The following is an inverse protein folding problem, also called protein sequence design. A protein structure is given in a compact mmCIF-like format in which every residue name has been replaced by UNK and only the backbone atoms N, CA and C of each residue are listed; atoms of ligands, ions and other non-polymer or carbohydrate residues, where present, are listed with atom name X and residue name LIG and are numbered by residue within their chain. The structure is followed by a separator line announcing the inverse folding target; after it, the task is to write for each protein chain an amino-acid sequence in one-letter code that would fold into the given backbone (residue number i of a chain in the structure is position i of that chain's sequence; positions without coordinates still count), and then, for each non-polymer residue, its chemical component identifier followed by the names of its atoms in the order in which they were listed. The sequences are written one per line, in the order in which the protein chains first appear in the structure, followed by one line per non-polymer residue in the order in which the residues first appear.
data_IF_406781917970
#
_entry.id   IF_406781917970
#
_cell.length_a   1.000
_cell.length_b   1.000
_cell.length_c   1.000
_cell.angle_alpha   90.00
_cell.angle_beta   90.00
_cell.angle_gamma   90.00
#
_symmetry.space_group_name_H-M   'P 1'
#
loop_
_entity.id
_entity.type
_entity.pdbx_description
1 polymer ?
#
# COMPACT_ATOMS: atom_id res chain seq x y z
N UNK A 1 -45.01 -11.95 26.40
CA UNK A 1 -43.88 -12.33 26.55
C UNK A 1 -43.15 -11.29 25.36
N UNK A 2 -42.14 -10.57 26.14
CA UNK A 2 -41.21 -9.84 25.37
C UNK A 2 -40.24 -10.66 24.79
N UNK A 3 -40.66 -10.48 23.26
CA UNK A 3 -39.34 -11.25 22.35
C UNK A 3 -37.99 -10.35 22.24
N UNK A 4 -37.38 -10.44 23.05
CA UNK A 4 -36.00 -9.88 23.43
C UNK A 4 -35.37 -10.64 21.94
N UNK A 5 -35.76 -10.03 20.89
CA UNK A 5 -34.41 -10.61 19.70
C UNK A 5 -33.35 -9.71 20.40
N UNK A 6 -32.12 -10.79 20.10
CA UNK A 6 -30.45 -9.80 20.04
C UNK A 6 -30.37 -9.23 19.11
N UNK A 7 -30.33 -7.88 19.72
CA UNK A 7 -29.53 -6.69 18.33
C UNK A 7 -28.51 -7.38 17.91
N UNK A 8 -28.55 -7.23 16.41
CA UNK A 8 -27.29 -8.10 15.93
C UNK A 8 -25.98 -7.46 16.29
N UNK A 9 -24.95 -8.45 16.97
CA UNK A 9 -23.61 -7.63 17.46
C UNK A 9 -23.19 -7.06 16.30
N UNK A 10 -22.80 -5.55 16.77
CA UNK A 10 -21.65 -4.84 15.98
C UNK A 10 -20.56 -5.70 15.47
N UNK A 11 -19.85 -5.72 13.90
CA UNK A 11 -19.07 -6.34 13.60
C UNK A 11 -17.97 -5.93 14.54
N UNK A 12 -17.00 -6.68 14.78
CA UNK A 12 -15.74 -6.56 15.21
C UNK A 12 -14.36 -6.89 14.09
N UNK A 13 -14.02 -5.29 14.65
CA UNK A 13 -12.93 -4.98 13.27
C UNK A 13 -11.77 -4.64 14.16
N UNK A 14 -10.55 -5.44 13.47
CA UNK A 14 -9.24 -4.96 14.38
C UNK A 14 -8.17 -4.51 13.60
N UNK A 15 -7.59 -2.90 13.73
CA UNK A 15 -6.94 -2.39 13.23
C UNK A 15 -5.71 -2.78 13.41
N UNK A 16 -4.66 -2.90 12.43
CA UNK A 16 -3.57 -3.37 12.58
C UNK A 16 -2.36 -2.76 11.90
N UNK A 17 -1.59 -1.73 12.43
CA UNK A 17 -0.80 -0.45 12.09
C UNK A 17 0.51 -0.30 13.15
N UNK A 18 1.79 -0.15 12.19
CA UNK A 18 2.85 0.25 12.72
C UNK A 18 3.58 -0.50 11.80
N UNK A 19 4.48 -1.85 12.53
CA UNK A 19 4.85 -2.72 11.51
C UNK A 19 6.54 -2.44 11.38
N UNK A 20 7.09 -3.44 11.11
CA UNK A 20 8.51 -3.69 10.67
C UNK A 20 9.41 -2.41 9.55
N UNK A 21 8.60 -1.51 9.02
CA UNK A 21 9.06 -1.51 8.18
C UNK A 21 9.28 0.14 7.63
N UNK A 22 10.04 0.69 7.04
CA UNK A 22 10.82 2.04 7.34
C UNK A 22 9.40 3.29 7.08
N UNK A 23 8.25 2.54 7.04
CA UNK A 23 7.04 3.54 6.70
C UNK A 23 6.10 3.22 7.65
N UNK A 24 6.66 2.89 8.81
CA UNK A 24 5.51 2.76 10.25
C UNK A 24 4.92 3.85 10.74
N UNK A 25 5.90 5.12 10.46
CA UNK A 25 5.08 6.54 11.29
C UNK A 25 4.33 6.61 10.27
N UNK A 26 4.24 6.55 9.01
CA UNK A 26 3.15 6.46 8.42
C UNK A 26 1.86 6.01 8.66
N UNK A 27 2.15 4.46 9.18
CA UNK A 27 1.09 3.57 8.79
C UNK A 27 0.67 4.01 10.59
N UNK A 28 1.74 4.25 11.91
CA UNK A 28 0.93 5.08 12.66
C UNK A 28 -0.21 6.10 11.92
N UNK A 29 0.38 6.85 11.68
CA UNK A 29 -0.73 8.20 11.11
C UNK A 29 -1.63 8.07 9.85
N UNK A 30 -1.94 6.55 9.49
CA UNK A 30 -2.90 6.32 8.74
C UNK A 30 -3.83 5.43 9.87
N UNK A 31 -3.31 4.95 10.50
CA UNK A 31 -4.07 4.52 11.98
C UNK A 31 -5.07 5.30 12.64
N UNK A 32 -4.48 6.74 13.10
CA UNK A 32 -4.96 7.44 13.52
C UNK A 32 -6.12 7.87 13.32
N UNK A 33 -5.54 8.11 11.44
CA UNK A 33 -7.08 8.48 10.66
C UNK A 33 -8.04 8.03 10.79
N UNK A 34 -7.70 6.82 10.20
CA UNK A 34 -9.16 5.47 10.19
C UNK A 34 -10.04 5.81 11.76
N UNK A 35 -9.40 5.73 13.07
CA UNK A 35 -9.51 5.50 14.00
C UNK A 35 -10.72 6.78 14.72
N UNK A 36 -10.00 7.84 13.57
CA UNK A 36 -11.32 9.25 14.09
C UNK A 36 -12.14 9.13 13.36
N UNK A 37 -12.23 8.41 12.34
CA UNK A 37 -13.68 8.66 11.14
C UNK A 37 -14.09 7.35 11.30
N UNK A 38 -13.64 6.34 11.46
CA UNK A 38 -14.51 4.71 11.85
C UNK A 38 -15.51 4.94 12.41
N UNK A 39 -16.88 4.50 12.11
CA UNK A 39 -18.11 4.52 12.80
C UNK A 39 -17.91 3.30 13.90
N UNK A 40 -17.86 4.00 15.25
CA UNK A 40 -18.12 3.27 16.35
C UNK A 40 -19.37 2.93 16.54
N UNK A 41 -20.64 3.83 16.30
CA UNK A 41 -22.14 3.37 16.23
C UNK A 41 -22.19 1.62 15.33
N UNK A 42 -21.64 1.38 14.17
CA UNK A 42 -21.51 0.45 13.31
C UNK A 42 -20.51 -0.36 13.74
N UNK A 43 -19.25 -0.13 14.13
CA UNK A 43 -18.18 -1.38 14.53
C UNK A 43 -17.63 -1.50 16.27
N UNK A 44 -17.30 -2.52 16.28
CA UNK A 44 -16.52 -2.48 17.55
C UNK A 44 -14.98 -2.54 17.04
N UNK A 45 -14.27 -1.64 17.80
CA UNK A 45 -12.71 -1.48 17.06
C UNK A 45 -12.05 -2.10 17.97
N UNK A 46 -10.80 -2.67 17.83
CA UNK A 46 -9.93 -2.94 18.77
C UNK A 46 -8.22 -2.38 17.54
N UNK A 47 -7.55 -1.62 18.25
CA UNK A 47 -6.37 -1.08 17.65
C UNK A 47 -5.00 -2.07 18.20
N UNK A 48 -4.68 -2.65 17.16
CA UNK A 48 -3.46 -3.29 17.31
C UNK A 48 -2.30 -2.67 16.92
N UNK A 49 -1.14 -2.42 17.43
CA UNK A 49 -0.02 -1.81 17.20
C UNK A 49 1.34 -3.07 17.20
N UNK A 50 2.22 -2.70 16.07
CA UNK A 50 2.81 -3.59 15.69
C UNK A 50 3.99 -2.87 15.91
N UNK A 51 5.50 -2.65 16.94
CA UNK A 51 6.72 -1.90 17.19
C UNK A 51 7.52 -2.58 16.44
N UNK A 52 8.72 -1.51 16.20
CA UNK A 52 9.52 -1.93 15.05
C UNK A 52 10.46 -3.44 15.31
N UNK A 53 10.25 -3.73 16.41
CA UNK A 53 10.80 -4.95 17.03
C UNK A 53 9.95 -6.26 16.72
N UNK A 54 8.38 -5.67 16.13
CA UNK A 54 8.17 -6.76 15.47
C UNK A 54 6.59 -7.12 16.43
N UNK A 55 6.99 -6.39 17.99
CA UNK A 55 5.59 -7.29 18.94
C UNK A 55 4.65 -6.43 18.36
N UNK A 56 3.80 -7.32 18.97
CA UNK A 56 2.06 -6.93 18.27
C UNK A 56 1.68 -6.42 19.75
N UNK A 57 0.75 -4.88 19.68
CA UNK A 57 0.44 -4.58 21.16
C UNK A 57 -1.01 -4.19 21.19
N UNK A 58 -1.76 -4.61 22.19
CA UNK A 58 -2.69 -3.72 22.45
C UNK A 58 -2.88 -2.27 22.16
N UNK A 59 -3.37 -1.23 21.69
CA UNK A 59 -3.03 0.02 21.61
C UNK A 59 -4.48 0.25 22.47
N UNK A 60 -4.00 1.76 22.66
CA UNK A 60 -5.28 2.62 23.19
C UNK A 60 -5.93 2.78 22.12
N UNK A 61 -7.20 3.56 22.76
CA UNK A 61 -8.48 3.34 22.02
C UNK A 61 -8.56 4.51 21.41
N UNK A 62 -7.59 5.51 21.68
CA UNK A 62 -7.25 6.77 21.10
C UNK A 62 -6.05 7.19 20.43
N UNK A 63 -5.65 7.02 19.45
CA UNK A 63 -4.91 7.00 18.48
C UNK A 63 -3.81 8.37 18.46
N UNK A 64 -4.52 9.68 19.19
CA UNK A 64 -3.98 10.97 18.83
C UNK A 64 -2.45 11.35 18.97
N UNK A 65 -2.13 10.40 19.45
CA UNK A 65 -0.57 10.86 20.29
C UNK A 65 0.67 9.56 18.37
N UNK A 66 -0.27 9.48 17.95
CA UNK A 66 -0.15 8.52 16.76
C UNK A 66 -0.14 9.44 15.21
N UNK A 67 -0.23 10.75 15.64
CA UNK A 67 -0.47 11.79 14.10
C UNK A 67 0.67 11.65 14.01
N UNK A 68 1.01 12.01 12.38
CA UNK A 68 2.31 12.83 12.15
C UNK A 68 2.49 14.35 11.98
N UNK A 69 3.54 14.88 12.61
CA UNK A 69 3.50 16.09 12.45
C UNK A 69 4.98 16.20 12.32
N UNK A 70 5.51 17.82 11.73
CA UNK A 70 6.73 18.19 11.83
C UNK A 70 7.62 18.44 12.62
N UNK A 71 7.17 17.83 13.87
CA UNK A 71 7.65 17.68 15.48
C UNK A 71 7.80 16.42 16.21
N UNK A 72 6.97 15.72 15.33
CA UNK A 72 6.96 14.11 15.79
C UNK A 72 6.72 13.03 14.95
N UNK A 73 7.66 11.69 14.83
CA UNK A 73 7.73 10.78 14.50
C UNK A 73 7.25 9.65 14.92
N UNK A 74 5.46 9.76 15.02
CA UNK A 74 4.83 8.29 15.63
C UNK A 74 5.29 7.00 15.75
N UNK A 75 5.35 6.05 17.04
CA UNK A 75 5.96 4.94 17.29
C UNK A 75 4.90 4.09 17.70
N UNK A 76 5.20 2.99 17.81
CA UNK A 76 4.21 1.65 18.92
C UNK A 76 5.17 1.46 19.72
N UNK A 77 4.68 1.81 20.90
CA UNK A 77 5.13 1.18 21.95
C UNK A 77 5.38 -0.17 22.34
N UNK A 78 6.57 -0.84 22.50
CA UNK A 78 6.73 -2.60 22.89
C UNK A 78 6.11 -3.00 24.35
N UNK A 79 5.70 -1.94 24.92
CA UNK A 79 5.42 -2.67 26.58
C UNK A 79 3.89 -2.36 26.58
N UNK A 80 3.25 -2.51 25.90
CA UNK A 80 1.82 -3.02 25.87
C UNK A 80 1.41 -4.56 25.91
N UNK A 81 0.35 -4.82 25.89
CA UNK A 81 -0.39 -5.97 26.38
C UNK A 81 -0.41 -6.75 25.32
N UNK A 82 0.80 -7.93 24.77
CA UNK A 82 0.69 -8.93 23.67
C UNK A 82 -0.35 -9.12 23.35
N UNK A 83 -0.29 -8.65 22.07
CA UNK A 83 -2.06 -9.40 21.29
C UNK A 83 -1.33 -10.81 20.55
N UNK A 84 -2.04 -11.71 20.53
CA UNK A 84 -1.86 -13.12 20.22
C UNK A 84 -2.91 -13.37 19.33
N UNK A 85 -2.41 -12.96 18.28
CA UNK A 85 -3.73 -13.96 16.43
C UNK A 85 -3.69 -15.28 16.49
N UNK A 86 -4.82 -16.46 17.00
CA UNK A 86 -4.85 -16.96 16.20
C UNK A 86 -4.76 -17.85 15.20
N UNK A 87 -3.72 -18.84 14.84
CA UNK A 87 -3.67 -19.40 13.89
C UNK A 87 -4.20 -20.97 13.69
N UNK A 88 -5.50 -20.87 13.81
CA UNK A 88 -6.90 -22.33 13.91
C UNK A 88 -8.15 -21.35 13.21
N UNK A 89 -8.46 -22.67 12.10
CA UNK A 89 -9.79 -22.03 11.41
C UNK A 89 -10.62 -22.22 12.48
N UNK A 90 -11.20 -22.89 13.46
CA UNK A 90 -12.05 -22.73 14.36
C UNK A 90 -12.45 -21.68 15.20
N UNK A 91 -10.88 -20.58 15.07
CA UNK A 91 -10.87 -19.95 16.41
C UNK A 91 -10.36 -18.68 15.85
N UNK A 92 -11.37 -17.33 16.12
CA UNK A 92 -10.67 -16.00 15.55
C UNK A 92 -10.75 -15.10 16.94
N UNK A 93 -10.53 -16.00 18.28
CA UNK A 93 -10.56 -14.51 19.36
C UNK A 93 -8.86 -14.14 19.12
N UNK A 94 -9.01 -13.24 19.58
CA UNK A 94 -7.91 -12.11 19.33
C UNK A 94 -7.58 -12.64 21.06
N UNK A 95 -6.45 -12.63 21.82
CA UNK A 95 -6.48 -12.88 23.41
C UNK A 95 -4.96 -11.67 23.62
N UNK A 96 -5.08 -10.75 24.78
CA UNK A 96 -4.18 -10.51 25.36
C UNK A 96 -3.19 -11.09 26.35
N UNK A 97 -2.07 -10.71 26.50
CA UNK A 97 -0.92 -11.54 27.22
C UNK A 97 0.10 -10.40 27.65
N UNK A 98 0.01 -10.72 29.11
CA UNK A 98 0.82 -10.12 30.02
C UNK A 98 1.15 -10.69 31.04
N UNK A 99 2.95 -10.14 31.39
CA UNK A 99 3.47 -11.33 32.68
C UNK A 99 2.77 -11.30 33.59
N UNK A 100 2.52 -12.40 34.20
CA UNK A 100 2.03 -12.76 35.42
C UNK A 100 0.60 -12.25 35.63
N UNK A 101 -0.39 -11.77 34.23
CA UNK A 101 -1.47 -12.17 34.39
C UNK A 101 -2.18 -13.44 33.92
N UNK A 102 -3.61 -13.32 33.99
CA UNK A 102 -4.14 -14.70 32.97
C UNK A 102 -4.92 -14.05 31.68
N UNK A 103 -4.45 -14.49 30.63
CA UNK A 103 -5.08 -14.03 29.37
C UNK A 103 -6.39 -13.89 28.89
N UNK A 104 -6.76 -12.81 28.65
CA UNK A 104 -7.87 -11.85 28.28
C UNK A 104 -7.87 -11.74 27.07
N UNK A 105 -9.36 -12.36 26.74
CA UNK A 105 -10.13 -12.17 25.93
C UNK A 105 -10.19 -10.68 25.04
N UNK A 106 -10.35 -10.97 23.96
CA UNK A 106 -10.73 -9.39 23.09
C UNK A 106 -12.04 -9.75 22.26
N UNK A 107 -12.42 -10.98 22.50
CA UNK A 107 -13.26 -11.73 21.68
C UNK A 107 -12.90 -11.77 19.93
N UNK A 108 -14.38 -12.74 19.27
CA UNK A 108 -14.00 -12.88 17.80
C UNK A 108 -13.66 -11.55 17.09
N UNK A 109 -12.92 -12.09 16.24
CA UNK A 109 -12.78 -10.63 14.87
C UNK A 109 -13.11 -11.36 13.89
N UNK A 110 -14.42 -10.34 13.72
CA UNK A 110 -14.74 -10.36 12.23
C UNK A 110 -14.19 -10.14 10.74
N UNK A 111 -13.32 -9.17 11.14
CA UNK A 111 -12.24 -8.75 9.98
C UNK A 111 -10.94 -7.64 10.13
N UNK A 112 -9.97 -7.83 10.03
CA UNK A 112 -9.38 -6.85 9.79
C UNK A 112 -8.52 -6.26 8.98
N UNK A 113 -8.53 -4.49 9.27
CA UNK A 113 -8.06 -3.68 8.41
C UNK A 113 -6.70 -3.34 8.49
N UNK A 114 -5.73 -4.31 7.85
CA UNK A 114 -4.26 -4.24 7.83
C UNK A 114 -4.40 -2.42 7.46
N UNK A 115 -3.38 -1.88 8.27
CA UNK A 115 -3.27 -0.41 7.61
C UNK A 115 -1.56 -0.16 7.61
N UNK A 116 -0.57 -1.44 7.32
CA UNK A 116 0.70 -1.72 7.46
C UNK A 116 1.26 -1.03 5.90
N UNK A 117 2.28 0.02 5.71
CA UNK A 117 2.90 0.08 4.63
C UNK A 117 4.26 -0.43 4.09
N UNK A 118 4.12 -0.99 3.23
CA UNK A 118 5.75 -1.82 2.38
C UNK A 118 5.98 -2.99 2.92
N UNK A 119 7.22 -3.19 3.21
CA UNK A 119 7.18 -4.64 3.69
C UNK A 119 6.44 -5.05 5.00
N UNK A 120 6.27 -6.73 4.73
CA UNK A 120 5.29 -7.54 5.62
C UNK A 120 3.55 -7.15 5.48
N UNK A 121 3.36 -5.45 5.49
CA UNK A 121 2.02 -4.88 4.93
C UNK A 121 1.64 -5.36 3.60
N UNK A 122 2.17 -4.68 2.23
CA UNK A 122 1.82 -5.03 1.17
C UNK A 122 2.50 -6.41 0.15
N UNK A 123 3.43 -6.85 0.60
CA UNK A 123 4.40 -7.95 0.10
C UNK A 123 3.98 -9.30 0.29
N UNK A 124 2.50 -9.62 0.68
CA UNK A 124 1.11 -10.66 1.13
C UNK A 124 1.71 -11.30 2.36
N UNK A 125 2.57 -10.87 3.23
CA UNK A 125 3.13 -11.59 4.33
C UNK A 125 2.06 -12.06 5.45
N UNK A 126 1.31 -10.69 5.75
CA UNK A 126 0.56 -10.43 6.54
C UNK A 126 -0.87 -11.11 6.11
N UNK A 127 -1.34 -11.17 4.81
CA UNK A 127 -2.05 -11.46 4.20
C UNK A 127 -2.35 -12.74 4.08
N UNK A 128 -1.32 -13.83 4.32
CA UNK A 128 -1.07 -15.03 4.39
C UNK A 128 -1.34 -15.53 5.97
N UNK A 129 -0.83 -15.22 6.85
CA UNK A 129 -1.22 -15.09 8.36
C UNK A 129 -2.70 -15.21 8.48
N UNK A 130 -3.39 -13.98 7.79
CA UNK A 130 -5.04 -13.91 8.06
C UNK A 130 -5.35 -15.06 6.92
N UNK A 131 -5.10 -15.85 6.01
CA UNK A 131 -5.75 -16.44 4.88
C UNK A 131 -5.79 -17.78 6.03
N UNK A 132 -4.29 -18.07 6.46
CA UNK A 132 -3.84 -19.91 7.80
C UNK A 132 -5.23 -19.63 8.45
N UNK A 133 -5.46 -18.41 9.23
CA UNK A 133 -6.28 -18.30 10.52
C UNK A 133 -8.08 -18.32 9.88
N UNK A 134 -8.09 -17.83 8.34
CA UNK A 134 -9.49 -18.15 8.10
C UNK A 134 -10.33 -16.89 8.76
N UNK A 135 -9.55 -15.34 8.36
CA UNK A 135 -10.30 -14.18 8.86
C UNK A 135 -9.78 -13.18 7.58
N UNK A 136 -11.10 -12.56 7.73
CA UNK A 136 -10.76 -11.78 6.36
C UNK A 136 -10.50 -10.34 6.84
N UNK A 137 -10.00 -9.73 5.78
CA UNK A 137 -9.22 -8.97 6.13
C UNK A 137 -9.80 -7.81 4.54
N UNK A 138 -9.22 -6.41 4.98
CA UNK A 138 -9.06 -5.24 4.02
C UNK A 138 -8.33 -5.46 2.84
N UNK A 139 -8.46 -4.86 1.83
CA UNK A 139 -7.07 -4.91 0.91
C UNK A 139 -6.99 -6.59 -0.12
N UNK A 140 -6.03 -6.44 -0.79
CA UNK A 140 -5.68 -7.26 -1.51
C UNK A 140 -5.22 -8.76 -1.15
N UNK A 141 -5.60 -10.12 -1.85
CA UNK A 141 -4.97 -11.01 -1.29
C UNK A 141 -3.56 -11.28 -1.48
N UNK A 142 -2.80 -12.65 -1.17
CA UNK A 142 -1.45 -12.48 -1.13
C UNK A 142 -0.75 -12.86 -1.96
N UNK A 143 -0.77 -13.15 -3.16
CA UNK A 143 -0.60 -12.77 -4.45
C UNK A 143 -0.58 -11.49 -5.09
N UNK A 144 -2.06 -10.73 -4.85
CA UNK A 144 -1.91 -9.69 -5.34
C UNK A 144 -0.77 -9.02 -4.79
N UNK A 145 -1.00 -8.67 -3.49
CA UNK A 145 0.49 -8.41 -2.47
C UNK A 145 1.13 -8.59 -3.02
N UNK A 146 1.89 -9.39 -2.86
CA UNK A 146 3.29 -10.08 -2.99
C UNK A 146 3.27 -9.49 -4.76
N UNK A 147 2.66 -9.65 -5.66
CA UNK A 147 2.90 -9.62 -7.18
C UNK A 147 2.70 -8.07 -7.72
N UNK A 148 2.39 -7.28 -6.75
CA UNK A 148 2.46 -5.53 -6.77
C UNK A 148 3.92 -4.71 -6.12
N UNK A 149 3.78 -5.54 -5.08
CA UNK A 149 5.42 -5.04 -4.05
C UNK A 149 6.64 -5.53 -5.09
N UNK A 150 6.88 -6.37 -5.77
CA UNK A 150 7.59 -6.96 -6.70
C UNK A 150 7.87 -5.96 -7.95
N UNK A 151 8.08 -4.90 -8.05
CA UNK A 151 7.91 -4.09 -9.70
C UNK A 151 8.41 -5.21 -10.89
N UNK A 152 9.58 -6.07 -10.50
CA UNK A 152 9.30 -6.84 -11.95
C UNK A 152 8.27 -7.59 -12.07
N UNK A 153 7.13 -8.40 -11.37
CA UNK A 153 6.51 -9.47 -11.73
C UNK A 153 5.40 -8.45 -11.91
N UNK A 154 5.32 -7.41 -11.47
CA UNK A 154 4.11 -6.12 -11.67
C UNK A 154 3.96 -5.99 -13.02
N UNK A 155 5.39 -5.98 -13.54
CA UNK A 155 5.50 -5.29 -15.01
C UNK A 155 5.20 -6.46 -15.96
N UNK A 156 5.78 -7.85 -15.52
CA UNK A 156 5.68 -9.12 -16.10
C UNK A 156 3.86 -9.21 -16.51
N UNK A 157 3.04 -9.10 -15.25
CA UNK A 157 1.59 -9.07 -15.44
C UNK A 157 1.33 -8.43 -16.19
N UNK A 158 1.33 -7.39 -15.88
CA UNK A 158 0.65 -6.11 -16.89
C UNK A 158 1.28 -5.91 -18.56
N UNK A 159 2.30 -6.09 -18.84
CA UNK A 159 2.75 -6.56 -19.73
C UNK A 159 2.03 -8.09 -20.85
N UNK A 160 1.71 -9.08 -19.76
CA UNK A 160 1.37 -10.04 -19.98
C UNK A 160 -0.49 -9.93 -20.25
N UNK A 161 -0.83 -9.19 -19.88
CA UNK A 161 -2.58 -8.44 -19.90
C UNK A 161 -2.65 -7.36 -20.97
N UNK A 162 -1.39 -7.13 -21.90
CA UNK A 162 -1.41 -6.09 -22.80
C UNK A 162 -1.70 -4.32 -21.70
N UNK A 163 -1.07 -4.22 -20.98
CA UNK A 163 -1.06 -2.97 -20.19
C UNK A 163 0.42 -2.29 -21.05
N UNK A 164 0.38 -1.22 -21.02
CA UNK A 164 2.04 -0.41 -21.00
C UNK A 164 2.50 -0.35 -20.12
N UNK A 165 3.58 -0.95 -20.13
CA UNK A 165 4.78 -0.55 -19.41
C UNK A 165 5.81 -0.12 -19.58
N UNK A 166 6.50 0.99 -18.85
CA UNK A 166 8.28 1.51 -19.17
C UNK A 166 9.06 0.24 -19.53
N UNK A 167 9.80 0.45 -20.62
CA UNK A 167 10.84 -0.41 -21.02
C UNK A 167 11.95 -1.03 -19.50
N UNK A 168 12.63 -2.40 -19.31
CA UNK A 168 13.60 -2.37 -17.91
C UNK A 168 13.82 -3.80 -18.40
N UNK A 169 15.11 -4.00 -16.85
CA UNK A 169 16.16 -4.94 -17.28
C UNK A 169 15.98 -5.38 -15.47
N UNK A 170 16.16 -6.55 -15.40
CA UNK A 170 16.29 -7.06 -14.27
C UNK A 170 17.44 -7.74 -13.62
N UNK A 171 17.90 -7.32 -12.54
CA UNK A 171 19.56 -7.72 -12.07
C UNK A 171 19.31 -8.32 -10.68
N UNK A 172 19.15 -9.73 -10.96
CA UNK A 172 19.11 -10.67 -9.79
C UNK A 172 20.37 -11.07 -9.35
N UNK A 173 20.48 -11.05 -7.81
CA UNK A 173 21.72 -11.60 -6.99
C UNK A 173 22.84 -12.36 -7.73
N UNK A 174 21.93 -13.68 -8.35
CA UNK A 174 22.61 -14.44 -9.01
C UNK A 174 23.08 -14.28 -10.18
N UNK A 175 22.93 -13.40 -10.59
CA UNK A 175 23.48 -12.95 -12.24
C UNK A 175 24.51 -11.89 -11.83
N UNK A 176 24.62 -10.84 -10.98
CA UNK A 176 25.50 -9.82 -10.42
C UNK A 176 26.86 -10.60 -10.05
N UNK A 177 26.21 -11.39 -9.04
CA UNK A 177 27.63 -12.55 -8.07
C UNK A 177 28.19 -12.95 -9.18
N UNK A 178 27.50 -13.63 -10.81
CA UNK A 178 28.20 -14.34 -11.26
C UNK A 178 28.75 -13.84 -12.65
N UNK A 179 28.29 -12.87 -13.09
CA UNK A 179 28.93 -12.03 -14.32
C UNK A 179 28.05 -10.66 -14.19
N UNK A 180 29.29 -10.11 -12.99
CA UNK A 180 28.98 -8.54 -13.13
C UNK A 180 28.69 -7.34 -14.50
N UNK A 181 29.58 -8.09 -15.47
CA UNK A 181 30.05 -7.55 -16.79
C UNK A 181 29.00 -7.92 -17.48
N UNK A 182 28.33 -8.59 -17.62
CA UNK A 182 26.88 -9.32 -18.84
C UNK A 182 25.77 -8.89 -18.01
N UNK A 183 25.78 -8.60 -16.13
CA UNK A 183 24.41 -7.86 -15.77
C UNK A 183 24.71 -6.68 -16.25
N UNK A 184 25.50 -5.74 -16.50
CA UNK A 184 25.71 -4.44 -16.85
C UNK A 184 25.65 -4.28 -18.32
N UNK A 185 25.75 -4.99 -19.00
CA UNK A 185 25.82 -5.06 -20.80
C UNK A 185 24.78 -5.09 -21.09
N UNK A 186 23.81 -5.81 -20.06
CA UNK A 186 22.27 -6.42 -20.87
C UNK A 186 21.19 -4.51 -20.32
N UNK A 187 21.84 -3.85 -19.37
CA UNK A 187 21.14 -2.50 -18.79
C UNK A 187 21.47 -1.55 -20.55
N UNK A 188 22.28 -2.25 -21.27
CA UNK A 188 22.43 -1.50 -22.25
C UNK A 188 21.90 -1.43 -23.17
N UNK A 189 20.63 -2.15 -23.33
CA UNK A 189 19.03 -1.92 -24.01
C UNK A 189 18.35 -0.76 -23.82
N UNK A 190 18.48 -0.08 -22.74
CA UNK A 190 17.94 0.92 -21.91
C UNK A 190 18.54 2.52 -22.76
N UNK A 191 17.64 3.42 -22.29
CA UNK A 191 18.42 4.72 -23.19
C UNK A 191 18.20 5.49 -21.78
N UNK A 192 19.45 6.27 -21.48
CA UNK A 192 20.13 6.91 -20.17
C UNK A 192 18.67 8.63 -20.49
N UNK A 193 18.77 8.46 -19.35
CA UNK A 193 18.82 8.56 -17.99
C UNK A 193 18.05 7.08 -17.34
N UNK A 194 18.47 6.33 -16.80
CA UNK A 194 17.60 4.84 -16.50
C UNK A 194 17.23 5.72 -14.81
N UNK A 195 16.35 4.19 -13.54
CA UNK A 195 16.29 4.93 -12.67
C UNK A 195 16.46 3.00 -12.04
N UNK A 196 17.75 3.31 -11.41
CA UNK A 196 17.98 2.13 -10.71
C UNK A 196 17.09 1.78 -9.20
N UNK A 197 16.12 1.03 -8.93
CA UNK A 197 15.88 0.61 -7.95
C UNK A 197 15.59 -0.85 -7.38
N UNK A 198 15.62 -0.67 -6.25
CA UNK A 198 15.28 -2.12 -5.89
C UNK A 198 14.06 -2.81 -5.99
N UNK A 199 13.97 -4.23 -6.08
CA UNK A 199 12.69 -4.51 -6.89
C UNK A 199 11.80 -4.84 -5.72
N UNK A 200 11.53 -4.77 -4.59
CA UNK A 200 10.28 -4.97 -3.54
C UNK A 200 10.58 -4.23 -2.35
N UNK A 201 11.05 -2.98 -2.38
CA UNK A 201 11.19 -1.22 -1.74
C UNK A 201 9.94 -0.37 -2.10
N UNK A 202 9.54 0.21 -1.03
CA UNK A 202 8.84 1.49 -0.85
C UNK A 202 8.93 2.76 -0.86
N UNK A 203 8.70 3.56 -0.96
CA UNK A 203 9.17 5.15 -0.29
C UNK A 203 10.57 5.38 -0.54
N UNK A 204 10.66 5.39 -2.19
CA UNK A 204 11.93 5.29 -2.80
C UNK A 204 12.98 5.09 -1.84
N UNK A 205 12.97 4.31 -1.18
CA UNK A 205 14.12 3.87 -0.36
C UNK A 205 14.96 2.88 -1.41
N UNK A 206 16.39 3.32 -1.75
CA UNK A 206 17.90 2.40 -2.70
C UNK A 206 17.53 2.69 -3.81
N UNK A 207 16.69 4.07 -4.59
CA UNK A 207 16.69 4.56 -6.00
C UNK A 207 17.25 5.38 -5.99
N UNK A 208 17.77 5.44 -7.36
CA UNK A 208 19.56 6.08 -7.96
C UNK A 208 18.83 6.11 -9.33
N UNK A 209 18.54 7.83 -9.65
CA UNK A 209 18.69 8.12 -11.08
C UNK A 209 20.00 8.25 -11.53
N UNK A 210 20.25 7.63 -12.86
CA UNK A 210 21.70 7.44 -13.64
C UNK A 210 21.40 7.82 -14.55
N UNK A 211 22.39 9.30 -14.90
CA UNK A 211 22.21 9.83 -16.37
C UNK A 211 23.40 9.26 -17.14
N UNK A 212 24.71 8.79 -16.94
CA UNK A 212 25.17 7.90 -17.55
C UNK A 212 25.78 6.31 -17.06
N UNK A 213 26.69 5.65 -18.26
CA UNK A 213 26.95 4.26 -17.43
C UNK A 213 27.79 4.50 -16.46
N UNK A 214 28.40 5.44 -15.82
CA UNK A 214 29.78 5.11 -15.38
C UNK A 214 29.46 5.02 -14.02
N UNK A 215 27.83 5.55 -13.04
CA UNK A 215 27.55 5.86 -12.06
C UNK A 215 26.86 4.31 -11.70
N UNK A 216 26.41 3.73 -13.14
CA UNK A 216 24.96 2.48 -13.09
C UNK A 216 25.58 1.42 -12.13
N UNK A 217 27.20 1.19 -11.97
CA UNK A 217 27.58 0.10 -10.69
C UNK A 217 27.45 0.40 -9.20
N UNK A 218 27.49 1.61 -9.03
CA UNK A 218 27.12 1.99 -7.79
C UNK A 218 25.92 1.90 -7.52
N UNK A 219 25.19 2.61 -8.10
CA UNK A 219 23.39 2.53 -8.43
C UNK A 219 23.19 1.18 -7.67
N UNK A 220 23.22 0.00 -8.64
CA UNK A 220 23.01 -1.43 -8.74
C UNK A 220 23.51 -2.07 -7.13
N UNK A 221 24.99 -1.66 -6.72
CA UNK A 221 25.16 -1.98 -5.49
C UNK A 221 24.33 -1.41 -4.28
N UNK A 222 24.21 -0.19 -4.40
CA UNK A 222 23.57 0.99 -3.51
C UNK A 222 21.70 0.12 -3.26
N UNK A 223 21.26 -0.20 -4.68
CA UNK A 223 19.77 -0.58 -4.73
C UNK A 223 19.81 -2.23 -4.00
N UNK A 224 21.09 -2.84 -4.09
CA UNK A 224 21.17 -4.00 -3.35
C UNK A 224 21.29 -4.12 -1.90
N UNK A 225 21.76 -2.71 -1.18
CA UNK A 225 21.62 -2.91 0.48
C UNK A 225 20.15 -3.30 0.90
N UNK A 226 18.89 -2.89 -0.23
CA UNK A 226 17.59 -2.80 0.60
C UNK A 226 16.98 -4.03 -0.17
N UNK A 227 17.54 -4.49 -1.56
CA UNK A 227 16.92 -5.75 -2.10
C UNK A 227 17.61 -6.43 -2.90
N UNK A 228 17.90 -7.86 -2.66
CA UNK A 228 19.33 -8.66 -3.56
C UNK A 228 19.12 -8.86 -4.96
N UNK A 229 17.23 -8.05 -5.51
CA UNK A 229 16.66 -8.60 -6.54
C UNK A 229 16.80 -6.77 -7.01
N UNK A 230 17.48 -6.05 -8.24
CA UNK A 230 17.59 -5.11 -8.80
C UNK A 230 16.30 -4.73 -9.73
N UNK A 231 15.77 -3.93 -9.92
CA UNK A 231 15.16 -3.33 -11.71
C UNK A 231 16.08 -1.91 -11.84
N UNK A 232 16.26 -2.02 -13.31
CA UNK A 232 16.80 -0.66 -14.10
C UNK A 232 15.76 -0.21 -14.39
N UNK A 233 15.15 1.12 -14.88
CA UNK A 233 14.11 1.02 -15.78
C UNK A 233 14.59 2.23 -16.83
N UNK A 234 14.16 2.50 -17.58
CA UNK A 234 14.39 3.95 -18.46
C UNK A 234 13.41 4.81 -17.81
N UNK A 235 14.18 5.99 -17.68
CA UNK A 235 13.50 6.69 -17.73
C UNK A 235 12.02 7.66 -18.40
N UNK A 236 11.26 7.53 -18.04
CA UNK A 236 10.09 8.70 -18.88
C UNK A 236 9.47 9.48 -18.54
N UNK A 237 9.80 10.54 -19.51
CA UNK A 237 9.48 12.19 -19.21
C UNK A 237 8.07 12.24 -19.13
N UNK A 238 7.34 12.57 -18.23
CA UNK A 238 5.66 12.99 -18.46
C UNK A 238 5.48 13.39 -16.65
N UNK A 239 3.73 13.70 -16.65
CA UNK A 239 3.65 13.99 -15.57
C UNK A 239 3.12 12.55 -14.38
N UNK A 240 3.25 12.29 -13.37
CA UNK A 240 2.45 11.39 -12.38
C UNK A 240 1.08 11.57 -12.32
N UNK A 241 0.41 10.61 -13.24
CA UNK A 241 -0.69 10.37 -12.64
C UNK A 241 -1.56 9.53 -11.84
N UNK A 242 -2.14 9.50 -10.54
CA UNK A 242 -2.34 8.62 -9.93
C UNK A 242 -4.59 8.01 -10.33
N UNK A 243 -4.10 7.48 -9.98
CA UNK A 243 -6.45 6.71 -9.90
C UNK A 243 -6.18 5.41 -8.60
N UNK A 244 -7.40 6.14 -7.90
CA UNK A 244 -7.42 4.99 -6.77
C UNK A 244 -8.90 4.20 -7.62
N UNK A 245 -8.22 3.23 -7.41
CA UNK A 245 -9.52 1.76 -7.75
C UNK A 245 -10.17 1.03 -6.27
N UNK A 246 -11.02 0.87 -6.35
CA UNK A 246 -12.15 0.18 -5.31
C UNK A 246 -12.84 -1.24 -5.95
N UNK A 247 -12.30 -2.10 -5.06
CA UNK A 247 -13.52 -2.94 -5.77
C UNK A 247 -14.88 -2.64 -6.25
N UNK A 248 -15.62 -3.53 -6.97
CA UNK A 248 -16.79 -3.59 -7.27
C UNK A 248 -17.49 -4.02 -6.14
N UNK A 249 -18.71 -4.49 -6.18
CA UNK A 249 -20.27 -5.30 -5.50
C UNK A 249 -20.14 -6.37 -6.25
N UNK A 250 -19.95 -7.65 -5.52
CA UNK A 250 -20.18 -9.21 -5.93
C UNK A 250 -19.91 -8.97 -7.74
N UNK A 251 -20.21 -8.90 -8.85
CA UNK A 251 -19.47 -9.38 -9.88
C UNK A 251 -19.57 -7.95 -10.82
N UNK A 252 -19.77 -7.26 -10.15
CA UNK A 252 -19.45 -5.72 -10.52
C UNK A 252 -18.07 -5.40 -11.08
N UNK A 253 -17.69 -4.41 -12.17
CA UNK A 253 -16.57 -4.07 -12.63
C UNK A 253 -15.52 -3.26 -11.20
N UNK A 254 -14.02 -3.18 -11.40
CA UNK A 254 -13.99 -2.20 -10.39
C UNK A 254 -14.14 -0.72 -10.70
N UNK A 255 -14.73 -0.20 -9.45
CA UNK A 255 -14.94 1.40 -9.63
C UNK A 255 -13.27 2.26 -9.58
N UNK A 256 -13.07 3.06 -10.45
CA UNK A 256 -12.26 4.26 -10.75
C UNK A 256 -12.38 5.52 -10.03
N UNK A 257 -11.43 6.21 -9.31
CA UNK A 257 -12.31 7.24 -9.14
C UNK A 257 -11.54 8.56 -9.99
N UNK A 258 -12.18 9.45 -9.72
CA UNK A 258 -11.36 10.79 -10.75
C UNK A 258 -9.52 10.54 -10.76
N UNK A 259 -8.90 11.11 -11.55
CA UNK A 259 -7.47 11.09 -11.30
C UNK A 259 -7.15 12.40 -10.72
N UNK A 260 -5.99 11.86 -9.96
CA UNK A 260 -5.28 12.60 -9.38
C UNK A 260 -3.81 13.36 -9.65
N UNK A 261 -3.04 14.35 -9.48
CA UNK A 261 -1.97 14.68 -9.52
C UNK A 261 -1.43 15.03 -8.40
N UNK A 262 0.26 14.54 -9.02
CA UNK A 262 1.21 15.34 -7.45
C UNK A 262 2.24 16.13 -8.11
N UNK A 263 1.96 17.71 -7.97
CA UNK A 263 2.89 18.31 -8.62
C UNK A 263 3.89 19.14 -7.83
N UNK A 264 4.95 18.47 -7.87
CA UNK A 264 6.31 18.21 -7.05
C UNK A 264 7.24 20.08 -7.34
N UNK A 265 6.72 21.09 -6.25
CA UNK A 265 7.16 22.07 -6.26
C UNK A 265 8.56 22.57 -6.24
N UNK A 266 8.88 23.24 -7.01
CA UNK A 266 10.61 23.36 -7.11
C UNK A 266 11.09 24.39 -6.28
N UNK A 267 10.11 24.70 -5.49
CA UNK A 267 10.29 25.62 -4.14
C UNK A 267 10.73 24.82 -2.89
N UNK A 268 10.65 23.37 -3.37
CA UNK A 268 11.12 22.35 -2.10
C UNK A 268 12.47 22.17 -2.54
N UNK A 269 13.15 22.13 -3.95
CA UNK A 269 14.77 21.87 -4.15
C UNK A 269 14.75 20.06 -4.36
N UNK A 270 13.60 19.31 -4.31
CA UNK A 270 13.48 18.16 -4.31
C UNK A 270 13.66 17.86 -5.86
N UNK A 271 14.15 16.97 -6.97
CA UNK A 271 13.98 16.84 -8.33
C UNK A 271 13.33 15.79 -8.39
N UNK A 272 13.02 14.95 -7.16
CA UNK A 272 11.67 13.46 -7.22
C UNK A 272 11.45 13.80 -6.10
N UNK A 273 9.99 12.73 -6.10
CA UNK A 273 8.99 12.84 -5.19
C UNK A 273 9.76 11.60 -4.20
N UNK A 274 10.15 11.99 -3.47
CA UNK A 274 10.71 10.99 -2.13
C UNK A 274 9.82 11.35 -0.88
N UNK A 275 10.39 10.34 0.01
CA UNK A 275 9.31 10.14 1.45
C UNK A 275 9.03 11.38 2.58
N UNK A 276 10.49 12.31 2.39
CA UNK A 276 9.97 13.74 2.98
C UNK A 276 9.25 14.84 2.61
N UNK A 277 9.48 14.59 0.82
CA UNK A 277 8.32 15.42 -0.02
C UNK A 277 6.82 14.77 0.02
N UNK A 278 6.47 13.37 0.16
CA UNK A 278 5.56 12.78 0.36
C UNK A 278 4.75 13.28 1.70
N UNK A 279 5.50 13.34 2.97
CA UNK A 279 4.87 13.29 4.33
C UNK A 279 5.20 14.48 5.42
N UNK A 280 6.24 14.68 4.96
CA UNK A 280 7.18 15.83 5.94
C UNK A 280 6.90 17.51 5.26
N UNK A 281 7.04 17.13 4.27
CA UNK A 281 7.37 18.74 3.66
C UNK A 281 6.05 19.40 2.82
N UNK A 282 5.96 20.66 3.07
CA UNK A 282 4.26 21.70 2.08
C UNK A 282 4.98 21.47 0.19
N UNK A 283 5.82 20.51 0.33
CA UNK A 283 6.51 21.08 -1.61
C UNK A 283 5.57 20.57 -2.54
N UNK A 284 4.76 19.57 -2.08
CA UNK A 284 3.47 18.99 -2.72
C UNK A 284 2.50 19.58 -3.45
N UNK A 285 1.77 19.64 -3.95
CA UNK A 285 0.59 20.26 -4.41
C UNK A 285 -0.07 19.08 -5.25
N UNK A 286 -1.14 18.65 -4.01
CA UNK A 286 -2.72 17.50 -4.53
C UNK A 286 -3.00 18.34 -5.45
N UNK A 287 -3.57 17.86 -6.82
CA UNK A 287 -4.42 18.05 -7.81
C UNK A 287 -5.22 16.86 -8.30
N UNK A 288 -7.15 17.30 -7.19
CA UNK A 288 -7.97 16.38 -7.84
C UNK A 288 -9.31 16.83 -7.97
N UNK A 289 -9.72 16.82 -9.59
CA UNK A 289 -9.25 16.38 -10.03
C UNK A 289 -7.88 16.85 -11.15
N UNK A 290 -7.29 15.89 -11.83
CA UNK A 290 -5.72 16.56 -12.26
C UNK A 290 -6.44 17.41 -13.88
N UNK A 291 -4.93 18.36 -13.90
CA UNK A 291 -5.64 18.57 -14.77
C UNK A 291 -5.37 18.20 -16.52
N UNK A 292 -5.88 17.42 -16.80
CA UNK A 292 -5.57 16.58 -18.08
C UNK A 292 -6.84 16.98 -18.95
N UNK A 293 -6.63 16.32 -20.37
CA UNK A 293 -8.09 16.15 -21.23
C UNK A 293 -8.75 15.00 -20.43
N UNK A 294 -10.11 15.12 -20.77
CA UNK A 294 -11.09 14.15 -20.54
C UNK A 294 -10.57 12.71 -21.15
N UNK A 295 -10.00 12.31 -22.51
CA UNK A 295 -9.16 11.36 -23.28
C UNK A 295 -8.58 10.57 -21.95
N UNK A 296 -7.58 11.10 -21.68
CA UNK A 296 -6.35 11.33 -20.97
C UNK A 296 -6.94 10.53 -19.62
N UNK A 297 -7.96 11.45 -18.58
CA UNK A 297 -8.34 10.79 -17.75
C UNK A 297 -9.16 9.13 -17.76
N UNK A 298 -9.79 9.50 -19.06
CA UNK A 298 -10.59 7.92 -19.41
C UNK A 298 -9.37 6.95 -19.51
N UNK A 299 -8.52 7.63 -20.20
CA UNK A 299 -7.54 6.14 -20.35
C UNK A 299 -6.84 5.65 -19.43
N UNK A 300 -6.28 6.52 -18.45
CA UNK A 300 -5.72 6.68 -16.81
C UNK A 300 -6.69 5.42 -15.92
N UNK A 301 -8.09 5.68 -15.99
CA UNK A 301 -8.78 5.34 -15.12
C UNK A 301 -9.40 3.91 -15.72
N UNK A 302 -9.41 3.96 -17.31
CA UNK A 302 -9.08 2.16 -18.08
C UNK A 302 -8.26 1.34 -17.37
N UNK A 303 -7.13 1.55 -17.74
CA UNK A 303 -5.59 1.05 -17.51
C UNK A 303 -5.73 1.20 -15.28
N UNK A 304 -5.89 1.60 -15.10
CA UNK A 304 -6.04 1.71 -13.46
C UNK A 304 -6.75 0.21 -13.15
N UNK A 305 -8.40 0.36 -13.63
CA UNK A 305 -8.93 -0.76 -13.62
C UNK A 305 -8.57 -2.14 -14.46
N UNK A 306 -8.06 -1.97 -15.31
CA UNK A 306 -7.41 -3.49 -15.88
C UNK A 306 -6.25 -3.63 -15.30
N UNK A 307 -5.21 -2.94 -14.53
CA UNK A 307 -3.94 -3.28 -13.92
C UNK A 307 -5.07 -3.95 -12.30
N UNK A 308 -5.79 -3.36 -12.02
CA UNK A 308 -6.84 -3.72 -10.66
C UNK A 308 -7.19 -5.57 -10.76
N UNK A 309 -7.40 -5.73 -12.21
CA UNK A 309 -8.24 -7.11 -12.54
C UNK A 309 -6.92 -7.54 -12.79
N UNK A 310 -6.22 -7.63 -13.62
CA UNK A 310 -4.75 -8.47 -13.91
C UNK A 310 -4.10 -9.17 -12.84
N UNK A 311 -4.11 -7.87 -11.91
CA UNK A 311 -3.51 -8.73 -10.57
C UNK A 311 -4.36 -9.41 -9.75
N UNK A 312 -5.15 -9.54 -9.47
CA UNK A 312 -6.11 -10.03 -8.76
C UNK A 312 -6.53 -9.46 -7.52
N UNK A 313 -6.41 -8.10 -7.41
CA UNK A 313 -6.43 -7.20 -6.43
C UNK A 313 -7.93 -7.16 -5.88
N UNK A 314 -8.08 -7.11 -5.03
CA UNK A 314 -9.07 -7.15 -4.11
C UNK A 314 -9.44 -5.78 -2.88
N UNK A 315 -10.59 -5.46 -2.28
CA UNK A 315 -11.01 -3.69 -1.88
C UNK A 315 -10.47 -2.77 -2.54
N UNK A 316 -8.70 -2.55 -2.21
CA UNK A 316 -8.40 -1.33 -2.68
C UNK A 316 -7.14 -1.58 -3.64
N UNK A 317 -6.95 -0.28 -4.33
CA UNK A 317 -5.34 -0.33 -4.80
C UNK A 317 -5.40 1.45 -5.85
N UNK A 318 -4.12 1.88 -5.52
CA UNK A 318 -3.57 2.79 -6.24
C UNK A 318 -3.11 2.46 -7.35
N UNK A 319 -3.38 3.09 -8.97
CA UNK A 319 -2.54 2.78 -9.67
C UNK A 319 -1.81 4.12 -10.26
N UNK A 320 -0.73 4.18 -10.47
CA UNK A 320 0.42 5.24 -10.47
C UNK A 320 0.82 5.23 -12.22
N UNK A 321 0.75 6.17 -12.62
CA UNK A 321 0.96 6.30 -14.35
C UNK A 321 1.32 7.67 -14.95
N UNK A 322 2.75 7.61 -15.55
CA UNK A 322 3.13 8.42 -16.51
C UNK A 322 2.18 9.02 -17.88
N UNK A 323 1.43 10.21 -17.88
CA UNK A 323 1.03 11.33 -19.26
C UNK A 323 2.55 11.76 -19.68
N UNK A 324 2.74 11.07 -20.86
CA UNK A 324 4.36 11.57 -22.06
C UNK A 324 3.05 12.85 -22.47
N UNK A 325 4.83 14.10 -22.42
CA UNK A 325 4.09 14.85 -23.59
C UNK A 325 3.66 14.89 -25.38
N UNK A 326 4.01 13.12 -25.55
CA UNK A 326 3.72 12.85 -26.78
C UNK A 326 2.02 12.56 -26.92
N UNK A 327 1.34 12.63 -25.42
CA UNK A 327 0.07 12.03 -25.26
C UNK A 327 -0.11 10.68 -25.10
N UNK A 328 1.09 9.50 -24.55
CA UNK A 328 0.80 8.44 -24.04
C UNK A 328 0.47 8.76 -22.70
N UNK A 329 -0.23 6.92 -22.61
CA UNK A 329 0.25 6.95 -21.11
C UNK A 329 0.57 5.46 -20.25
N UNK A 330 1.48 5.51 -19.55
CA UNK A 330 2.58 4.12 -19.49
C UNK A 330 2.02 4.03 -17.78
N UNK A 331 2.11 2.78 -17.46
CA UNK A 331 1.34 2.11 -15.80
C UNK A 331 2.71 2.57 -15.24
N UNK A 332 2.90 2.96 -14.34
CA UNK A 332 4.43 2.90 -13.23
C UNK A 332 4.50 2.07 -12.46
N UNK A 333 3.37 1.88 -11.55
CA UNK A 333 3.28 1.17 -10.35
C UNK A 333 1.71 1.20 -9.63
N UNK A 334 1.33 -0.02 -8.72
CA UNK A 334 0.51 -0.63 -8.39
C UNK A 334 0.53 -0.18 -6.89
N UNK A 335 -0.15 0.03 -5.73
CA UNK A 335 0.46 0.29 -4.45
C UNK A 335 -1.34 -0.42 -4.35
N UNK A 336 -0.99 -1.56 -3.08
CA UNK A 336 -2.16 -2.72 -2.40
C UNK A 336 -2.87 -2.00 -1.31
N UNK A 337 -1.76 -1.25 -0.60
CA UNK A 337 -2.22 -0.55 0.63
C UNK A 337 -1.75 0.95 0.51
N UNK A 338 -2.04 1.75 -0.62
CA UNK A 338 -1.55 3.04 -0.67
C UNK A 338 -1.78 3.83 0.99
N UNK A 339 -1.10 4.95 0.82
CA UNK A 339 -1.80 6.42 1.43
C UNK A 339 -2.82 6.27 1.68
N UNK A 340 -2.69 6.09 2.87
CA UNK A 340 -4.69 6.01 3.89
C UNK A 340 -4.72 6.65 5.04
N UNK A 341 -4.29 8.17 5.50
CA UNK A 341 -4.43 9.12 6.31
C UNK A 341 -5.63 10.00 5.47
N UNK A 342 -5.99 10.83 6.22
CA UNK A 342 -7.39 11.68 5.05
C UNK A 342 -6.74 12.13 4.21
N UNK A 343 -5.35 13.18 4.31
CA UNK A 343 -4.54 13.62 3.23
C UNK A 343 -4.21 13.13 2.27
N UNK A 344 -3.90 11.92 2.14
CA UNK A 344 -3.26 11.26 0.93
C UNK A 344 -4.51 11.19 0.26
N UNK A 345 -3.41 10.55 -1.60
CA UNK A 345 -4.03 10.84 -2.16
C UNK A 345 -5.38 9.84 -2.48
N UNK A 346 -4.88 8.91 -2.05
CA UNK A 346 -6.13 7.81 -2.23
C UNK A 346 -7.83 8.19 -1.57
N UNK A 347 -7.46 8.45 -0.53
CA UNK A 347 -9.03 8.88 0.17
C UNK A 347 -9.14 10.07 -0.47
N UNK A 348 -8.22 10.93 -0.79
CA UNK A 348 -8.72 12.77 -1.51
C UNK A 348 -9.31 12.38 -3.26
N UNK A 349 -8.54 11.33 -3.80
CA UNK A 349 -9.45 11.11 -5.20
C UNK A 349 -10.96 10.55 -4.53
N UNK A 350 -10.94 9.68 -3.93
CA UNK A 350 -12.13 9.49 -3.49
C UNK A 350 -13.65 10.22 -2.69
N UNK A 351 -13.11 11.07 -2.39
CA UNK A 351 -13.49 12.49 -1.60
C UNK A 351 -14.31 13.31 -2.81
N UNK A 352 -13.23 13.81 -3.87
CA UNK A 352 -13.36 14.58 -4.82
C UNK A 352 -14.67 13.56 -5.93
N UNK A 353 -13.94 12.61 -5.73
CA UNK A 353 -15.43 11.15 -7.18
C UNK A 353 -16.58 10.97 -5.77
N UNK A 354 -17.05 11.81 -4.47
CA UNK A 354 -18.00 11.80 -4.05
C UNK A 354 -18.44 10.87 -2.92
N UNK A 355 -17.20 10.01 -2.75
CA UNK A 355 -17.18 9.04 -1.52
C UNK A 355 -16.40 9.58 -0.14
N UNK A 356 -16.54 10.27 0.86
CA UNK A 356 -16.09 10.66 1.55
C UNK A 356 -15.79 9.25 2.36
N UNK A 357 -14.44 9.91 2.92
CA UNK A 357 -13.37 9.32 3.87
C UNK A 357 -14.24 8.31 4.54
N UNK A 358 -15.26 8.46 5.83
CA UNK A 358 -15.86 7.52 6.73
C UNK A 358 -16.31 6.64 6.08
N UNK A 359 -16.96 7.04 4.58
CA UNK A 359 -17.55 6.12 4.16
C UNK A 359 -16.85 5.14 3.40
N UNK A 360 -15.64 6.04 2.93
CA UNK A 360 -14.85 5.02 2.14
C UNK A 360 -14.36 3.93 3.41
N UNK A 361 -14.19 4.03 4.44
CA UNK A 361 -13.62 3.26 5.55
C UNK A 361 -15.15 1.88 5.10
N UNK A 362 -16.35 2.47 5.46
CA UNK A 362 -17.36 1.59 5.71
C UNK A 362 -17.37 0.63 4.25
N UNK A 363 -17.36 1.05 2.91
CA UNK A 363 -16.84 0.45 2.12
C UNK A 363 -16.39 -0.51 2.37
N UNK A 364 -14.91 -0.59 2.32
CA UNK A 364 -14.10 -1.47 2.49
C UNK A 364 -14.08 -2.63 3.47
N UNK A 365 -14.19 -2.19 4.64
CA UNK A 365 -15.19 -3.01 5.54
C UNK A 365 -16.21 -4.27 5.57
N UNK A 366 -17.16 -3.63 4.71
CA UNK A 366 -18.19 -4.25 3.77
C UNK A 366 -17.86 -4.64 2.95
N UNK A 367 -17.06 -4.50 1.90
CA UNK A 367 -16.21 -5.39 1.00
C UNK A 367 -15.20 -6.52 1.37
N UNK A 368 -14.92 -6.52 2.76
CA UNK A 368 -13.91 -7.71 3.41
C UNK A 368 -14.91 -8.57 3.77
N UNK A 369 -16.00 -7.94 4.70
CA UNK A 369 -17.08 -8.94 5.35
C UNK A 369 -17.79 -9.98 4.58
N UNK A 370 -18.08 -9.49 3.36
CA UNK A 370 -18.66 -9.69 2.14
C UNK A 370 -18.02 -11.32 1.93
N UNK A 371 -16.41 -11.06 1.87
CA UNK A 371 -15.49 -12.09 1.10
C UNK A 371 -15.61 -13.45 1.83
N UNK A 372 -15.74 -14.43 0.87
CA UNK A 372 -15.59 -16.12 1.55
C UNK A 372 -14.10 -15.83 2.10
N UNK A 373 -13.98 -17.15 3.08
CA UNK A 373 -12.53 -17.65 3.38
C UNK A 373 -12.10 -18.89 2.84
N UNK A 374 -10.77 -19.10 3.07
CA UNK A 374 -10.43 -20.18 2.01
C UNK A 374 -9.54 -19.57 1.19
N UNK A 375 -9.14 -20.91 0.12
CA UNK A 375 -8.38 -21.02 -0.83
C UNK A 375 -8.70 -19.68 -1.76
N UNK A 376 -8.31 -18.75 -2.13
CA UNK A 376 -8.60 -16.98 -2.98
C UNK A 376 -7.45 -17.74 -4.64
#
# INVERSE_FOLDING_TARGET
MSTDQPTPSKPRVAIVFGGRSSEHAVSCATAAGVMRAIDRDAYDVIPIGISRDGHWVLADGDLRSLELTSDSTPEVASDGAAVVVPLATTDRTLTTLEPQQIPESLGEVDVVFPLLHGPFGEDGTIQGMFEMADIRYVGSGVFASAAGMDKHYMKVLFAGAGLPVGPYVVITDSQWRRDKAAAMDAVGALDYPVFVKPSRAGSSMGISRVSAPEALEAAIEFAREHDRKVIVEQGIVGREIECAVLQGRGTDAPRVSHVGEIEVTAEGGHEFYDFEAKYLDDGAVLSCPANVPDSISAEVQRLAGEAFEALGCEGLARVDCFYTDTGDVVINEINTMPGFTPHSMYPQMWEATGLPYPQLIDELIQLALTRPVGLR
#
